data_IF_360860094572
#
_entry.id   IF_360860094572
#
_cell.length_a   1.000
_cell.length_b   1.000
_cell.length_c   1.000
_cell.angle_alpha   90.00
_cell.angle_beta   90.00
_cell.angle_gamma   90.00
#
_symmetry.space_group_name_H-M   'P 1'
#
loop_
_entity.id
_entity.type
_entity.pdbx_description
1 polymer ?
#
# COMPACT_ATOMS: atom_id res chain seq x y z
N UNK A 1 -28.13 3.54 -19.32
CA UNK A 1 -27.06 2.68 -19.78
C UNK A 1 -25.78 3.11 -19.20
N UNK A 2 -25.18 4.43 -19.22
CA UNK A 2 -23.70 5.13 -18.66
C UNK A 2 -23.34 4.79 -17.50
N UNK A 3 -24.03 4.76 -16.64
CA UNK A 3 -23.54 4.68 -14.98
C UNK A 3 -23.11 2.47 -14.73
N UNK A 4 -23.00 2.39 -15.52
CA UNK A 4 -22.87 0.54 -15.28
C UNK A 4 -21.45 0.86 -16.33
N UNK A 5 -21.57 1.30 -17.03
CA UNK A 5 -20.25 1.45 -18.00
C UNK A 5 -18.96 2.25 -17.64
N UNK A 6 -19.40 2.97 -16.84
CA UNK A 6 -18.00 3.98 -15.60
C UNK A 6 -17.73 3.29 -14.70
N UNK A 7 -18.97 2.85 -14.27
CA UNK A 7 -18.77 1.47 -12.91
C UNK A 7 -17.37 0.32 -13.21
N UNK A 8 -17.49 -0.08 -14.53
CA UNK A 8 -17.07 -1.17 -14.89
C UNK A 8 -15.92 -0.74 -15.46
N UNK A 9 -15.43 0.19 -15.97
CA UNK A 9 -14.23 0.71 -16.18
C UNK A 9 -13.57 1.29 -14.73
N UNK A 10 -13.82 2.03 -13.77
CA UNK A 10 -13.58 2.29 -12.49
C UNK A 10 -12.59 1.03 -12.06
N UNK A 11 -14.14 -0.20 -12.00
CA UNK A 11 -12.69 -1.09 -11.19
C UNK A 11 -11.65 -1.80 -11.79
N UNK A 12 -11.83 -1.61 -13.15
CA UNK A 12 -10.62 -2.01 -13.93
C UNK A 12 -9.36 -1.24 -13.64
N UNK A 13 -9.40 0.12 -13.52
CA UNK A 13 -8.52 1.11 -13.18
C UNK A 13 -8.45 0.54 -11.56
N UNK A 14 -9.04 0.26 -10.66
CA UNK A 14 -8.62 0.08 -9.20
C UNK A 14 -7.76 -1.71 -9.15
N UNK A 15 -8.26 -1.91 -9.65
CA UNK A 15 -7.46 -3.45 -10.01
C UNK A 15 -6.01 -3.00 -10.33
N UNK A 16 -6.16 -2.95 -11.71
CA UNK A 16 -4.79 -2.38 -11.72
C UNK A 16 -4.09 -1.37 -10.86
N UNK A 17 -4.48 -0.35 -10.65
CA UNK A 17 -3.71 0.28 -9.45
C UNK A 17 -3.51 -0.24 -8.41
N UNK A 18 -4.17 -1.39 -7.67
CA UNK A 18 -3.92 -1.91 -6.89
C UNK A 18 -3.02 -2.94 -6.72
N UNK A 19 -2.44 -3.49 -8.37
CA UNK A 19 -1.56 -4.51 -8.48
C UNK A 19 -0.26 -4.00 -8.82
N UNK A 20 -0.46 -2.62 -9.44
CA UNK A 20 1.03 -1.66 -9.14
C UNK A 20 1.86 -1.72 -7.71
N UNK A 21 0.34 -1.46 -6.24
CA UNK A 21 1.33 -1.99 -5.16
C UNK A 21 1.23 -2.98 -4.88
N UNK A 22 1.54 -4.25 -5.71
CA UNK A 22 2.10 -5.26 -5.03
C UNK A 22 3.34 -5.78 -5.52
N UNK A 23 4.27 -4.57 -6.41
CA UNK A 23 5.22 -5.09 -6.77
C UNK A 23 6.64 -4.33 -6.41
N UNK A 24 7.78 -5.04 -5.92
CA UNK A 24 8.48 -4.51 -5.59
C UNK A 24 9.01 -3.61 -6.16
N UNK A 25 8.80 -2.97 -7.56
CA UNK A 25 8.75 -2.23 -8.21
C UNK A 25 8.59 -1.50 -9.60
N UNK A 26 7.52 -0.87 -9.02
CA UNK A 26 6.57 -0.48 -10.41
C UNK A 26 7.00 -0.35 -11.61
N UNK A 27 8.42 0.54 -11.31
CA UNK A 27 9.15 1.00 -12.82
C UNK A 27 9.71 -0.14 -13.40
N UNK A 28 9.57 -1.73 -12.98
CA UNK A 28 10.89 -2.70 -13.13
C UNK A 28 9.68 -3.91 -14.30
N UNK A 29 8.72 -3.55 -13.47
CA UNK A 29 7.94 -4.93 -14.33
C UNK A 29 6.65 -4.13 -14.19
N UNK A 30 5.90 -3.63 -15.32
CA UNK A 30 4.39 -3.29 -15.28
C UNK A 30 3.46 -4.49 -15.32
N UNK A 31 2.32 -4.85 -14.74
CA UNK A 31 1.43 -5.72 -14.95
C UNK A 31 0.65 -5.52 -16.21
N UNK A 32 0.38 -6.43 -17.09
CA UNK A 32 -0.33 -6.17 -18.60
C UNK A 32 -1.96 -5.36 -18.41
N UNK A 33 -2.19 -4.46 -18.96
CA UNK A 33 -3.33 -3.73 -18.96
C UNK A 33 -4.41 -4.33 -18.57
N UNK A 34 -5.46 -4.18 -18.21
CA UNK A 34 -6.51 -4.31 -18.44
C UNK A 34 -7.07 -4.30 -19.84
N UNK A 35 -8.21 -5.38 -20.38
CA UNK A 35 -8.81 -5.14 -21.60
C UNK A 35 -10.07 -4.23 -21.43
N UNK A 36 -10.05 -2.99 -22.56
CA UNK A 36 -10.70 -2.14 -22.49
C UNK A 36 -9.99 -0.67 -22.28
N UNK A 37 -8.54 -0.47 -21.58
CA UNK A 37 -8.23 0.60 -21.26
C UNK A 37 -6.57 0.79 -21.99
N UNK A 38 -6.60 -0.18 -23.05
CA UNK A 38 -5.31 0.39 -23.87
C UNK A 38 -5.12 1.85 -24.31
N UNK A 39 -6.33 2.36 -24.49
CA UNK A 39 -6.57 3.48 -25.19
C UNK A 39 -5.99 4.80 -24.15
N UNK A 40 -5.42 4.67 -23.15
CA UNK A 40 -5.59 5.34 -21.74
C UNK A 40 -3.96 4.83 -21.22
N UNK A 41 -3.78 3.87 -21.52
CA UNK A 41 -2.76 2.93 -21.13
C UNK A 41 -1.02 3.77 -20.54
N UNK A 42 -0.84 4.63 -21.07
CA UNK A 42 0.51 5.72 -21.03
C UNK A 42 0.13 6.25 -19.56
N UNK A 43 -1.17 6.99 -19.98
CA UNK A 43 -1.24 7.80 -18.68
C UNK A 43 -1.65 7.17 -17.56
N UNK A 44 -2.46 5.86 -17.64
CA UNK A 44 -2.55 4.96 -16.19
C UNK A 44 -1.42 4.47 -16.09
N UNK A 45 0.00 4.28 -16.75
CA UNK A 45 1.07 3.51 -16.14
C UNK A 45 1.63 4.88 -15.76
N UNK A 46 1.90 6.13 -16.10
CA UNK A 46 2.43 7.19 -15.07
C UNK A 46 1.90 7.37 -14.00
N UNK A 47 0.14 8.05 -14.24
CA UNK A 47 -0.34 8.12 -13.11
C UNK A 47 -0.22 6.68 -11.82
N UNK A 48 -0.36 5.46 -12.47
CA UNK A 48 -0.07 4.41 -11.44
C UNK A 48 1.00 4.19 -10.72
N UNK A 49 2.75 4.58 -11.50
CA UNK A 49 3.33 4.67 -11.07
C UNK A 49 3.93 5.03 -10.06
N UNK A 50 3.15 6.80 -10.18
CA UNK A 50 3.15 8.07 -9.11
C UNK A 50 2.52 7.50 -7.82
N UNK A 51 0.99 7.70 -8.25
CA UNK A 51 0.26 6.88 -7.13
C UNK A 51 1.11 5.62 -6.15
N UNK A 52 1.93 4.29 -6.80
CA UNK A 52 2.58 3.27 -6.43
C UNK A 52 3.54 4.26 -5.04
N UNK A 53 4.54 5.22 -5.51
CA UNK A 53 5.59 5.82 -5.36
C UNK A 53 4.99 6.70 -3.71
N UNK A 54 3.96 7.42 -3.83
CA UNK A 54 3.49 8.10 -2.90
C UNK A 54 2.75 7.00 -1.62
N UNK A 55 1.93 6.14 -2.43
CA UNK A 55 1.79 5.06 -1.43
C UNK A 55 3.17 4.01 -0.66
N UNK A 56 3.92 4.14 -1.30
CA UNK A 56 4.70 3.30 -0.98
C UNK A 56 5.66 4.21 0.50
N UNK A 57 5.72 5.60 -0.21
CA UNK A 57 6.39 6.71 1.08
C UNK A 57 5.50 6.62 2.24
N UNK A 58 4.40 6.79 2.04
CA UNK A 58 3.25 6.32 3.18
C UNK A 58 3.53 5.22 4.37
N UNK A 59 3.48 3.90 3.54
CA UNK A 59 3.93 2.72 4.10
C UNK A 59 5.13 2.93 4.79
N UNK A 60 6.01 3.53 4.44
CA UNK A 60 7.57 4.21 4.92
C UNK A 60 7.37 4.76 6.08
N UNK A 61 6.97 5.71 5.98
CA UNK A 61 7.11 6.77 7.21
C UNK A 61 6.05 6.22 8.32
N UNK A 62 4.57 5.87 7.82
CA UNK A 62 3.92 5.58 8.98
C UNK A 62 3.41 3.84 9.49
N UNK A 63 4.19 3.20 8.67
CA UNK A 63 4.60 1.99 8.41
C UNK A 63 5.18 1.41 9.89
N UNK A 64 5.37 2.22 10.73
CA UNK A 64 6.33 1.89 12.20
C UNK A 64 5.26 1.98 13.35
N UNK A 65 4.16 3.36 12.69
CA UNK A 65 3.31 3.28 13.60
C UNK A 65 2.37 2.84 13.60
N UNK A 66 1.80 2.15 12.22
CA UNK A 66 0.84 0.99 12.02
C UNK A 66 0.90 -0.28 12.97
N UNK A 67 2.12 -0.67 12.31
CA UNK A 67 2.72 -1.93 12.95
C UNK A 67 3.14 -2.22 14.68
N UNK A 68 3.15 -1.08 14.79
CA UNK A 68 3.12 -0.96 16.72
C UNK A 68 1.48 -1.72 17.11
N UNK A 69 0.51 -0.70 16.29
CA UNK A 69 -1.09 -1.33 16.38
C UNK A 69 -1.39 -2.10 15.56
N UNK A 70 -0.95 -2.56 14.86
CA UNK A 70 -1.44 -4.08 14.28
C UNK A 70 -0.90 -5.07 15.10
N UNK A 71 0.53 -5.08 15.90
CA UNK A 71 1.13 -5.77 16.95
C UNK A 71 0.10 -6.20 18.16
N UNK A 72 0.01 -4.85 18.88
CA UNK A 72 -0.62 -4.87 19.69
C UNK A 72 -2.50 -5.90 19.91
N UNK A 73 -3.25 -5.77 18.52
CA UNK A 73 -4.28 -5.67 18.04
C UNK A 73 -4.22 -7.51 17.43
N UNK A 74 -3.21 -7.56 16.81
CA UNK A 74 -3.08 -9.23 16.61
C UNK A 74 -2.42 -10.04 18.10
N UNK A 75 -1.24 -10.11 18.78
CA UNK A 75 -0.60 -10.63 19.69
C UNK A 75 -1.18 -10.10 20.97
N UNK A 76 -2.15 -8.86 21.33
CA UNK A 76 -2.28 -8.63 22.64
C UNK A 76 -1.15 -7.40 23.52
N UNK A 77 -1.53 -7.13 24.37
CA UNK A 77 -0.78 -6.05 24.95
C UNK A 77 0.69 -6.57 25.32
N UNK A 78 0.73 -7.70 26.40
CA UNK A 78 1.77 -8.40 26.98
C UNK A 78 2.99 -8.60 26.07
N UNK A 79 3.38 -8.35 24.51
CA UNK A 79 4.50 -8.08 23.76
C UNK A 79 5.11 -7.18 23.76
N UNK A 80 4.59 -5.93 24.19
CA UNK A 80 5.46 -4.58 23.96
C UNK A 80 6.38 -3.81 25.56
N UNK A 81 5.94 -4.85 26.65
CA UNK A 81 6.59 -4.51 27.82
C UNK A 81 8.21 -5.22 28.24
N UNK A 82 9.12 -5.02 27.63
CA UNK A 82 9.97 -4.92 28.31
C UNK A 82 11.87 -4.37 27.69
N UNK A 83 11.68 -3.20 26.96
CA UNK A 83 12.83 -2.09 27.28
C UNK A 83 12.17 -0.47 27.89
N UNK A 84 12.09 -0.71 29.52
CA UNK A 84 12.52 0.85 29.95
C UNK A 84 12.38 0.34 31.31
N UNK A 85 13.30 -0.27 32.27
CA UNK A 85 13.57 -0.37 33.49
C UNK A 85 14.75 0.35 33.73
N UNK A 86 15.21 1.56 34.49
CA UNK A 86 16.12 2.59 34.63
C UNK A 86 16.81 1.52 36.09
N UNK A 87 18.22 0.93 35.96
CA UNK A 87 19.07 0.64 36.86
C UNK A 87 18.62 0.80 38.40
N UNK A 88 17.96 -0.19 39.13
CA UNK A 88 18.49 0.43 40.27
C UNK A 88 19.27 0.74 41.07
N UNK A 89 19.77 1.31 42.07
CA UNK A 89 21.21 1.99 42.30
C UNK A 89 20.80 0.90 43.69
N UNK A 90 22.29 0.50 43.43
CA UNK A 90 23.38 -1.04 44.07
C UNK A 90 23.21 -0.27 45.87
N UNK A 91 22.83 -0.59 46.34
CA UNK A 91 22.85 -0.49 48.40
C UNK A 91 24.29 -0.09 48.18
#
# INVERSE_FOLDING_TARGET
MNVWVSSSVDKRIQLYLKSLLSLPSPKKCLPPMPGGLAVIQQELEVLGCQYANIVNLNKQVYGPFYANILRKLLFGEEAAGKTDAPPSPAN
#
